data_IF_150733920886
#
_entry.id   IF_150733920886
#
_cell.length_a   1.000
_cell.length_b   1.000
_cell.length_c   1.000
_cell.angle_alpha   90.00
_cell.angle_beta   90.00
_cell.angle_gamma   90.00
#
_symmetry.space_group_name_H-M   'P 1'
#
loop_
_entity.id
_entity.type
_entity.pdbx_description
1 polymer ?
#
# COMPACT_ATOMS: atom_id res chain seq x y z
N UNK A 1 24.95 -17.20 -13.11
CA UNK A 1 23.87 -17.86 -13.24
C UNK A 1 23.87 -18.30 -11.48
N UNK A 2 23.28 -17.28 -10.12
CA UNK A 2 22.91 -17.20 -9.43
C UNK A 2 21.42 -17.29 -9.11
N UNK A 3 21.36 -19.23 -8.72
CA UNK A 3 19.71 -19.61 -8.99
C UNK A 3 19.46 -19.59 -7.45
N UNK A 4 18.22 -18.68 -6.91
CA UNK A 4 17.70 -19.19 -5.86
C UNK A 4 18.23 -18.63 -4.62
N UNK A 5 17.40 -17.28 -4.26
CA UNK A 5 16.41 -17.13 -2.85
C UNK A 5 15.20 -16.56 -3.10
N UNK A 6 14.15 -17.30 -2.99
CA UNK A 6 12.38 -16.73 -3.63
C UNK A 6 12.22 -16.16 -2.21
N UNK A 7 12.39 -15.29 -2.11
CA UNK A 7 11.14 -14.11 -1.34
C UNK A 7 9.99 -15.41 -1.53
N UNK A 8 9.48 -15.63 -0.58
CA UNK A 8 7.89 -16.50 -0.32
C UNK A 8 7.19 -15.52 -1.27
N UNK A 9 6.56 -15.39 -2.58
CA UNK A 9 5.40 -15.15 -3.13
C UNK A 9 4.54 -16.01 -2.41
N UNK A 10 3.33 -15.46 -2.17
CA UNK A 10 2.20 -16.55 -2.49
C UNK A 10 1.62 -15.86 -3.35
N UNK A 11 1.81 -17.05 -4.39
CA UNK A 11 1.60 -17.29 -5.42
C UNK A 11 0.09 -16.58 -5.37
N UNK A 12 -1.10 -16.07 -6.32
CA UNK A 12 -2.13 -15.77 -6.57
C UNK A 12 -2.99 -17.37 -6.41
N UNK A 13 -2.28 -18.57 -6.96
CA UNK A 13 -2.88 -20.02 -6.62
C UNK A 13 -2.58 -20.45 -5.30
N UNK A 14 -2.00 -19.43 -4.10
CA UNK A 14 -1.33 -20.32 -2.83
C UNK A 14 -2.29 -20.15 -2.50
N UNK A 15 -2.55 -21.41 -1.30
CA UNK A 15 -3.46 -21.90 -0.24
C UNK A 15 -2.98 -21.00 0.99
N UNK A 16 -3.62 -20.38 1.70
CA UNK A 16 -3.17 -19.92 2.74
C UNK A 16 -4.75 -20.16 4.00
N UNK A 17 -3.95 -21.41 4.69
CA UNK A 17 -4.30 -22.07 5.89
C UNK A 17 -5.62 -22.89 5.32
N UNK A 18 -5.16 -23.45 4.02
CA UNK A 18 -6.21 -24.27 3.19
C UNK A 18 -7.06 -23.41 2.40
N UNK A 19 -7.62 -22.72 2.24
CA UNK A 19 -8.08 -21.76 1.05
C UNK A 19 -7.39 -20.58 0.61
N UNK A 20 -7.61 -20.67 -0.68
CA UNK A 20 -7.18 -19.42 -1.62
C UNK A 20 -7.57 -18.12 -0.94
N UNK A 21 -7.14 -16.91 -1.53
CA UNK A 21 -7.05 -15.57 -1.20
C UNK A 21 -8.20 -15.49 -1.95
N UNK A 22 -9.26 -14.59 -1.74
CA UNK A 22 -10.10 -13.72 -2.59
C UNK A 22 -9.33 -12.73 -3.07
N UNK A 23 -9.91 -12.34 -4.51
CA UNK A 23 -9.17 -10.53 -4.99
C UNK A 23 -9.25 -9.91 -4.13
N UNK A 24 -8.12 -8.79 -3.79
CA UNK A 24 -8.25 -7.28 -3.29
C UNK A 24 -9.68 -7.05 -3.75
N UNK A 25 -9.87 -6.93 -4.76
CA UNK A 25 -10.86 -5.73 -5.72
C UNK A 25 -12.24 -6.29 -4.98
N UNK A 26 -12.45 -7.84 -5.26
CA UNK A 26 -13.46 -8.24 -4.96
C UNK A 26 -14.25 -8.18 -3.86
N UNK A 27 -13.38 -8.27 -2.78
CA UNK A 27 -13.57 -7.42 -1.25
C UNK A 27 -14.18 -6.46 -1.24
N UNK A 28 -13.60 -5.39 -2.08
CA UNK A 28 -13.62 -4.25 -1.82
C UNK A 28 -14.58 -3.64 -2.79
N UNK A 29 -15.37 -4.46 -3.68
CA UNK A 29 -16.61 -3.94 -4.02
C UNK A 29 -17.75 -5.00 -3.48
N UNK A 30 -17.40 -6.06 -3.26
CA UNK A 30 -18.38 -6.56 -2.22
C UNK A 30 -19.08 -6.15 -1.25
N UNK A 31 -18.01 -6.28 0.00
CA UNK A 31 -17.83 -5.79 0.95
C UNK A 31 -18.17 -4.52 1.69
N UNK A 32 -16.98 -3.69 0.77
CA UNK A 32 -16.64 -2.26 1.28
C UNK A 32 -17.59 -1.44 0.10
N UNK A 33 -17.70 -1.53 -0.48
CA UNK A 33 -18.61 -0.62 -1.58
C UNK A 33 -20.19 -0.78 -0.86
N UNK A 34 -20.37 0.59 -0.79
CA UNK A 34 -21.85 1.33 -0.45
C UNK A 34 -22.74 2.43 -1.53
N UNK A 35 -23.66 2.48 -1.74
CA UNK A 35 -24.38 3.20 -2.70
C UNK A 35 -24.60 4.60 -1.85
N UNK A 36 -24.63 4.86 -0.29
CA UNK A 36 -25.28 5.53 0.86
C UNK A 36 -24.42 5.96 1.38
N UNK A 37 -23.95 7.05 1.62
CA UNK A 37 -23.31 7.91 2.72
C UNK A 37 -23.96 8.42 3.86
N UNK A 38 -23.34 8.04 5.09
CA UNK A 38 -24.06 8.07 6.48
C UNK A 38 -23.10 9.24 6.73
N UNK A 39 -23.69 10.67 6.96
CA UNK A 39 -23.04 11.60 7.92
C UNK A 39 -22.85 11.02 9.32
N UNK A 40 -21.87 11.82 9.91
CA UNK A 40 -21.67 11.17 11.15
C UNK A 40 -21.93 12.80 11.96
N UNK A 41 -22.93 12.68 13.16
CA UNK A 41 -23.62 13.63 13.97
C UNK A 41 -22.50 14.06 15.15
N UNK A 42 -21.57 13.40 15.27
CA UNK A 42 -20.88 13.95 16.76
C UNK A 42 -19.51 13.90 16.32
N UNK A 43 -18.91 14.01 15.22
CA UNK A 43 -17.49 14.00 14.90
C UNK A 43 -17.98 14.56 13.52
N UNK A 44 -17.13 15.71 13.58
CA UNK A 44 -16.72 16.94 12.29
C UNK A 44 -15.98 16.26 11.48
N UNK A 45 -15.68 16.35 10.10
CA UNK A 45 -14.56 15.63 9.13
C UNK A 45 -13.39 16.34 9.43
N UNK A 46 -12.73 17.35 10.45
CA UNK A 46 -11.83 17.56 10.90
C UNK A 46 -10.98 16.47 11.78
N UNK A 47 -11.67 14.77 12.07
CA UNK A 47 -11.40 13.85 13.18
C UNK A 47 -10.34 13.36 11.67
N UNK A 48 -11.45 13.02 10.66
CA UNK A 48 -10.89 12.26 9.37
C UNK A 48 -9.23 12.56 9.05
N UNK A 49 -9.41 14.11 9.12
CA UNK A 49 -7.75 15.24 8.52
C UNK A 49 -6.56 14.82 9.68
N UNK A 50 -7.10 14.84 10.93
CA UNK A 50 -6.47 14.79 11.92
C UNK A 50 -5.71 13.10 11.84
N UNK A 51 -6.58 12.48 11.81
CA UNK A 51 -5.74 10.79 11.61
C UNK A 51 -4.47 10.74 10.61
N UNK A 52 -5.30 11.60 9.12
CA UNK A 52 -4.23 11.47 8.32
C UNK A 52 -3.02 11.81 8.80
N UNK A 53 -2.78 13.06 9.38
CA UNK A 53 -2.10 14.18 9.89
C UNK A 53 -1.18 13.11 10.93
N UNK A 54 -1.62 12.45 11.74
CA UNK A 54 -1.11 11.73 12.83
C UNK A 54 -0.49 10.65 11.86
N UNK A 55 -0.58 10.01 11.09
CA UNK A 55 -0.38 8.79 10.03
C UNK A 55 0.50 9.21 9.81
N UNK A 56 1.04 10.12 9.09
CA UNK A 56 1.94 10.80 8.21
C UNK A 56 3.05 10.84 8.89
N UNK A 57 3.25 11.63 10.63
CA UNK A 57 4.31 11.56 11.60
C UNK A 57 4.82 10.46 12.10
N UNK A 58 3.89 9.72 12.21
CA UNK A 58 4.32 8.74 12.71
C UNK A 58 4.88 7.47 11.61
N UNK A 59 4.40 7.02 10.77
CA UNK A 59 4.97 6.20 9.73
C UNK A 59 4.80 6.80 7.84
N UNK A 60 5.72 6.21 7.34
CA UNK A 60 5.74 6.22 5.48
C UNK A 60 6.20 5.29 5.42
N UNK A 61 5.37 4.49 4.56
CA UNK A 61 6.14 2.79 3.56
C UNK A 61 6.93 3.86 2.64
N UNK A 62 7.58 3.21 2.28
CA UNK A 62 8.98 3.48 0.97
C UNK A 62 8.30 2.41 0.20
N UNK A 63 7.74 3.00 -1.42
CA UNK A 63 7.62 1.81 -2.15
C UNK A 63 8.74 2.01 -3.10
N UNK A 64 9.07 0.23 -3.87
CA UNK A 64 10.41 -0.11 -4.08
C UNK A 64 10.51 1.43 -5.37
N UNK A 65 12.18 1.30 -5.03
CA UNK A 65 12.73 2.06 -5.74
C UNK A 65 12.47 2.33 -7.47
N UNK A 66 12.00 0.99 -8.25
CA UNK A 66 11.75 1.30 -9.40
C UNK A 66 9.97 0.81 -9.26
N UNK A 67 9.28 1.50 -10.04
CA UNK A 67 8.18 1.47 -11.17
C UNK A 67 8.44 0.31 -12.09
N UNK A 68 9.56 0.11 -12.67
CA UNK A 68 9.50 -1.08 -14.12
C UNK A 68 10.05 -2.22 -13.08
N UNK A 69 9.14 -3.96 -14.30
CA UNK A 69 9.86 -4.26 -13.90
C UNK A 69 11.18 -4.98 -14.00
N UNK A 70 12.46 -5.91 -12.69
CA UNK A 70 13.42 -5.88 -12.87
C UNK A 70 13.78 -6.48 -14.04
N UNK A 71 12.99 -7.55 -15.10
CA UNK A 71 12.93 -8.28 -15.85
C UNK A 71 13.45 -7.98 -16.86
N UNK A 72 12.23 -6.79 -17.43
CA UNK A 72 12.25 -6.08 -19.12
C UNK A 72 12.10 -4.50 -18.64
N UNK A 73 12.40 -3.77 -18.03
CA UNK A 73 11.68 -2.66 -17.61
C UNK A 73 11.00 -2.09 -17.57
N UNK A 74 9.92 -2.75 -18.06
CA UNK A 74 8.87 -2.71 -18.09
C UNK A 74 7.83 -1.90 -17.09
N UNK A 75 7.04 -0.46 -17.72
CA UNK A 75 6.14 -0.10 -16.39
C UNK A 75 5.20 -0.96 -15.98
N UNK A 76 4.87 -1.19 -14.28
CA UNK A 76 3.81 -1.68 -13.65
C UNK A 76 2.61 -1.53 -14.32
N UNK A 77 2.50 -0.41 -14.83
CA UNK A 77 1.38 0.64 -15.01
C UNK A 77 0.83 -0.54 -16.00
N UNK A 78 1.50 -0.70 -17.04
CA UNK A 78 0.99 -1.66 -18.33
C UNK A 78 1.36 -3.15 -18.56
N UNK A 79 1.97 -3.89 -17.24
CA UNK A 79 1.65 -4.85 -17.19
C UNK A 79 0.97 -5.97 -15.94
N UNK A 80 0.59 -6.90 -16.44
CA UNK A 80 -0.83 -7.35 -14.77
C UNK A 80 0.07 -8.39 -14.77
N UNK A 81 1.54 -8.77 -14.79
CA UNK A 81 2.34 -10.08 -14.56
C UNK A 81 2.95 -9.87 -12.77
N UNK A 82 2.64 -10.71 -12.13
CA UNK A 82 3.24 -10.65 -11.23
C UNK A 82 5.12 -10.89 -10.85
N UNK A 83 5.81 -9.87 -11.62
CA UNK A 83 6.88 -9.95 -11.52
C UNK A 83 7.91 -8.69 -10.98
N UNK A 84 8.87 -9.09 -9.57
CA UNK A 84 9.52 -7.85 -8.97
C UNK A 84 9.63 -6.08 -9.62
N UNK A 85 9.32 -5.37 -9.47
CA UNK A 85 8.53 -4.70 -7.72
C UNK A 85 7.20 -5.06 -8.34
N UNK A 86 6.73 -5.33 -9.35
CA UNK A 86 4.83 -5.32 -9.66
C UNK A 86 4.35 -6.33 -9.06
N UNK A 87 3.66 -5.96 -8.58
CA UNK A 87 1.65 -6.92 -8.01
C UNK A 87 0.89 -6.43 -8.18
N UNK A 88 0.23 -6.45 -9.36
CA UNK A 88 -0.88 -5.98 -10.13
C UNK A 88 -2.10 -6.66 -9.18
N UNK A 89 -2.99 -5.85 -8.86
CA UNK A 89 -4.22 -5.95 -8.49
C UNK A 89 -5.42 -6.68 -9.64
N UNK A 90 -5.61 -7.54 -9.68
CA UNK A 90 -6.49 -8.29 -10.88
C UNK A 90 -8.01 -7.79 -10.42
N UNK A 91 -8.73 -7.62 -11.67
CA UNK A 91 -10.22 -7.73 -11.77
C UNK A 91 -10.69 -8.64 -11.58
N UNK A 92 -11.75 -8.49 -10.60
CA UNK A 92 -12.74 -9.80 -11.03
C UNK A 92 -13.67 -10.17 -12.17
N UNK A 93 -14.24 -10.94 -12.51
CA UNK A 93 -15.10 -11.10 -13.87
C UNK A 93 -16.12 -9.72 -13.41
N UNK A 94 -16.88 -8.95 -14.66
CA UNK A 94 -17.84 -8.39 -14.60
C UNK A 94 -17.22 -6.63 -13.82
N UNK A 95 -16.09 -6.49 -13.40
CA UNK A 95 -16.17 -5.81 -12.71
C UNK A 95 -16.47 -4.45 -13.46
N UNK A 96 -16.95 -3.25 -12.78
CA UNK A 96 -17.82 -2.03 -13.93
C UNK A 96 -16.16 -0.89 -13.59
N UNK A 97 -15.37 -1.12 -13.09
CA UNK A 97 -14.03 -0.33 -13.47
C UNK A 97 -13.70 -0.62 -14.70
N UNK A 98 -13.39 -2.20 -15.23
CA UNK A 98 -12.61 -2.71 -16.05
C UNK A 98 -13.34 -2.75 -17.51
N UNK A 99 -14.85 -2.56 -17.15
CA UNK A 99 -15.55 -2.37 -18.01
C UNK A 99 -15.68 -1.24 -18.60
N UNK A 100 -15.45 -0.27 -18.06
CA UNK A 100 -15.16 1.39 -17.99
C UNK A 100 -13.98 2.14 -18.86
N UNK A 101 -12.73 1.32 -18.65
CA UNK A 101 -11.72 1.54 -18.70
C UNK A 101 -11.16 0.38 -19.41
N UNK A 102 -11.39 -0.06 -20.11
CA UNK A 102 -10.64 -1.11 -20.66
C UNK A 102 -9.10 -1.85 -20.56
N UNK A 103 -9.28 -1.53 -18.81
CA UNK A 103 -7.47 -1.75 -17.75
C UNK A 103 -7.77 -3.14 -17.55
N UNK A 104 -6.83 -3.66 -17.91
CA UNK A 104 -6.73 -5.31 -17.37
C UNK A 104 -6.65 -5.55 -15.80
N UNK A 105 -5.53 -4.85 -15.30
CA UNK A 105 -5.43 -5.10 -13.75
C UNK A 105 -5.43 -3.37 -13.60
N UNK A 106 -5.23 -3.15 -12.02
CA UNK A 106 -4.94 -2.18 -11.05
C UNK A 106 -3.32 -2.10 -10.98
N UNK A 107 -2.86 -1.20 -11.32
CA UNK A 107 -1.21 -0.68 -10.73
C UNK A 107 -1.40 -0.63 -9.11
N UNK A 108 0.08 -1.77 -9.02
CA UNK A 108 0.00 -1.49 -7.57
C UNK A 108 2.15 -2.01 -7.40
N UNK A 109 2.46 -1.60 -6.94
CA UNK A 109 4.01 -1.84 -6.68
C UNK A 109 4.57 -2.26 -4.98
N UNK A 110 4.96 -3.45 -4.95
CA UNK A 110 5.57 -3.47 -3.61
C UNK A 110 6.41 -3.07 -3.03
N UNK A 111 6.52 -2.74 -1.74
CA UNK A 111 6.94 -1.63 -0.92
C UNK A 111 8.53 -2.12 -1.00
N UNK A 112 9.22 -1.28 -0.54
CA UNK A 112 11.33 -1.59 -0.30
C UNK A 112 10.95 -2.35 0.68
N UNK A 113 12.19 -3.89 0.43
CA UNK A 113 12.54 -4.57 1.54
C UNK A 113 13.44 -3.37 2.51
N UNK A 114 13.35 -3.98 3.32
CA UNK A 114 14.88 -3.62 4.57
C UNK A 114 15.46 -4.18 4.61
N UNK A 115 17.17 -4.29 3.94
CA UNK A 115 18.36 -4.95 3.91
C UNK A 115 19.13 -4.36 5.33
N UNK A 116 19.05 -4.97 6.25
CA UNK A 116 19.89 -4.72 7.63
C UNK A 116 21.23 -5.52 7.29
N UNK A 117 22.05 -5.38 8.21
CA UNK A 117 23.32 -6.20 7.48
C UNK A 117 23.85 -6.77 7.93
N UNK A 118 24.08 -8.64 7.19
CA UNK A 118 24.71 -9.60 7.35
C UNK A 118 25.23 -10.81 8.29
N UNK A 119 23.64 -11.06 9.22
CA UNK A 119 23.69 -12.05 10.04
C UNK A 119 22.26 -13.22 9.91
N UNK A 120 20.87 -12.26 9.17
CA UNK A 120 19.98 -13.14 9.29
C UNK A 120 19.35 -13.22 7.83
N UNK A 121 18.77 -14.07 7.58
CA UNK A 121 18.12 -14.79 5.77
C UNK A 121 17.06 -14.38 6.12
N UNK A 122 17.11 -12.60 5.17
CA UNK A 122 15.49 -12.65 4.16
C UNK A 122 14.27 -12.66 5.10
N UNK A 123 14.42 -11.61 6.29
CA UNK A 123 13.14 -10.97 6.65
C UNK A 123 12.70 -10.36 5.83
N UNK A 124 11.60 -10.47 5.17
CA UNK A 124 10.61 -9.51 3.88
C UNK A 124 10.07 -8.75 5.00
N UNK A 125 11.09 -7.82 5.58
CA UNK A 125 10.61 -6.69 6.42
C UNK A 125 10.23 -5.59 5.11
N UNK A 126 9.33 -4.86 5.87
CA UNK A 126 9.00 -3.27 5.12
C UNK A 126 9.49 -2.21 5.39
N UNK A 127 10.20 -1.62 4.45
CA UNK A 127 10.83 -0.34 5.17
C UNK A 127 9.82 0.61 5.36
N UNK A 128 9.66 0.67 6.48
CA UNK A 128 8.78 1.74 6.92
C UNK A 128 9.75 2.75 7.32
N UNK A 129 9.84 4.14 6.68
CA UNK A 129 10.79 5.25 7.34
C UNK A 129 9.82 6.06 8.50
N UNK A 130 10.10 5.76 9.37
CA UNK A 130 9.74 5.80 10.77
C UNK A 130 10.31 7.69 10.86
N UNK A 131 9.84 8.59 10.86
CA UNK A 131 10.43 9.42 11.32
C UNK A 131 10.93 10.34 12.19
N UNK A 132 10.97 8.88 13.26
CA UNK A 132 11.16 8.31 14.54
C UNK A 132 12.36 9.19 15.35
N UNK A 133 13.22 9.50 14.12
CA UNK A 133 14.78 10.52 14.66
C UNK A 133 14.93 11.91 13.48
N UNK A 134 13.65 12.58 12.90
CA UNK A 134 14.21 13.91 12.83
C UNK A 134 13.69 14.63 14.00
N UNK A 135 14.65 15.51 14.76
CA UNK A 135 14.43 16.79 15.73
C UNK A 135 13.42 17.71 15.60
N UNK A 136 12.39 17.46 14.88
CA UNK A 136 11.11 18.61 14.29
C UNK A 136 9.94 17.48 14.43
N UNK A 137 9.82 17.61 15.64
CA UNK A 137 8.07 16.58 15.53
C UNK A 137 6.94 17.85 15.55
N UNK A 138 6.72 17.85 14.19
CA UNK A 138 5.31 18.48 13.32
C UNK A 138 4.33 18.55 14.73
N UNK A 139 4.11 17.89 15.63
CA UNK A 139 2.97 18.10 16.33
C UNK A 139 3.13 19.36 17.38
N UNK A 140 4.49 19.40 17.56
CA UNK A 140 4.90 20.59 18.80
C UNK A 140 4.93 21.73 17.62
N UNK A 141 5.13 21.83 16.47
CA UNK A 141 4.91 22.65 15.43
C UNK A 141 3.31 23.18 15.05
N UNK A 142 2.37 22.10 15.20
CA UNK A 142 0.98 22.25 14.86
C UNK A 142 0.38 22.58 16.44
N UNK A 143 0.31 22.48 17.24
CA UNK A 143 -0.13 22.87 18.32
C UNK A 143 0.52 24.29 19.05
N UNK A 144 1.64 24.69 18.15
CA UNK A 144 1.77 26.28 18.28
C UNK A 144 1.04 26.79 17.59
N UNK A 145 0.40 26.28 16.25
CA UNK A 145 0.13 27.61 14.94
C UNK A 145 -1.83 27.26 15.48
N UNK A 146 -2.17 26.23 16.57
CA UNK A 146 -3.68 26.01 16.97
C UNK A 146 -4.23 26.87 17.77
N UNK A 147 -3.12 27.02 19.23
CA UNK A 147 -2.60 28.27 19.96
C UNK A 147 -2.84 29.46 19.09
N UNK A 148 -2.58 29.93 18.45
CA UNK A 148 -2.04 31.11 17.39
C UNK A 148 -3.35 31.52 16.81
N UNK A 149 -4.07 30.65 16.27
CA UNK A 149 -5.48 30.64 15.96
C UNK A 149 -6.66 30.92 16.91
N UNK A 150 -6.41 30.40 17.97
CA UNK A 150 -7.25 30.48 18.98
C UNK A 150 -7.54 31.86 20.41
N UNK A 151 -6.00 32.75 19.97
CA UNK A 151 -6.32 33.79 20.73
C UNK A 151 -5.84 35.30 19.57
#
# INVERSE_FOLDING_TARGET
MIMGLTCREVPLSGLHNGYRLPLPRLVSTTMIGTETITPDDRYTHMLMQWGQFLDHDLDSTVVALSQSRFSDGQLCAQVCTNDPPCFPIQFPPNDQRQLRTGARCMFFVRSSPVWWQWNDISSNEQCISKRANQPNHILYRCLQCLWQLTT
#
